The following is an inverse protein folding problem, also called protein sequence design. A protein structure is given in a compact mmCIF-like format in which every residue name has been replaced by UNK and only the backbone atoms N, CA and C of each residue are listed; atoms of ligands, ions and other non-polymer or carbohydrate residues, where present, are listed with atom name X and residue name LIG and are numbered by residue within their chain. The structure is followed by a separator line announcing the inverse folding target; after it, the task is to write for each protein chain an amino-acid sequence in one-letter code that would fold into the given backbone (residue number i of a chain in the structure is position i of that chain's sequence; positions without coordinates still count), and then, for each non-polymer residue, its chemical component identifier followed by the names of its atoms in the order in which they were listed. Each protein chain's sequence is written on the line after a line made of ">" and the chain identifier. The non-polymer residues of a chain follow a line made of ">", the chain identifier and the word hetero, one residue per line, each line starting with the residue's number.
data_IF_425285634959
#
_entry.id   IF_425285634959
#
_cell.length_a   1.000
_cell.length_b   1.000
_cell.length_c   1.000
_cell.angle_alpha   90.00
_cell.angle_beta   90.00
_cell.angle_gamma   90.00
#
_symmetry.space_group_name_H-M   'P 1'
#
loop_
_entity.id
_entity.type
_entity.pdbx_description
1 polymer ?
#
# COMPACT_ATOMS: atom_id res chain seq x y z
N UNK A 1 13.34 -7.51 12.11
CA UNK A 1 12.69 -6.83 10.95
C UNK A 1 11.14 -7.29 11.09
N UNK A 2 10.03 -7.28 11.10
CA UNK A 2 8.77 -7.53 10.84
C UNK A 2 8.15 -8.12 9.74
N UNK A 3 8.70 -9.29 9.70
CA UNK A 3 7.96 -9.63 8.53
C UNK A 3 6.43 -9.84 8.31
N UNK A 4 5.79 -10.05 8.88
CA UNK A 4 3.96 -9.73 9.21
C UNK A 4 3.49 -8.42 8.82
N UNK A 5 4.27 -7.02 9.36
CA UNK A 5 3.96 -5.95 9.11
C UNK A 5 4.16 -5.92 7.27
N UNK A 6 5.40 -6.16 6.80
CA UNK A 6 6.50 -6.15 5.55
C UNK A 6 5.07 -6.50 4.65
N UNK A 7 4.83 -7.60 4.43
CA UNK A 7 3.23 -8.48 3.91
C UNK A 7 2.00 -7.99 3.96
N UNK A 8 1.38 -7.30 5.39
CA UNK A 8 0.55 -6.51 5.31
C UNK A 8 0.57 -5.24 4.20
N UNK A 9 1.68 -4.39 3.85
CA UNK A 9 1.98 -3.14 3.51
C UNK A 9 2.71 -3.88 2.43
N UNK A 10 3.00 -4.65 1.82
CA UNK A 10 2.71 -4.69 0.25
C UNK A 10 1.38 -5.54 -0.04
N UNK A 11 0.60 -6.02 0.47
CA UNK A 11 -0.84 -6.82 0.88
C UNK A 11 -1.59 -5.27 0.46
N UNK A 12 -1.69 -4.37 1.40
CA UNK A 12 -2.25 -2.91 0.90
C UNK A 12 -1.70 -2.31 0.04
N UNK A 13 -0.52 -1.86 -0.56
CA UNK A 13 -0.53 -1.05 -2.03
C UNK A 13 -0.23 -1.91 -2.86
N UNK A 14 -0.09 -3.03 -3.09
CA UNK A 14 -1.00 -4.23 -4.33
C UNK A 14 -2.24 -3.83 -5.02
N UNK A 15 -2.76 -4.04 -3.65
CA UNK A 15 -4.50 -3.74 -3.55
C UNK A 15 -4.78 -2.06 -3.79
N UNK A 16 -4.09 -1.27 -3.32
CA UNK A 16 -4.77 0.35 -3.97
C UNK A 16 -4.47 0.21 -5.04
N UNK A 17 -3.08 -0.46 -5.47
CA UNK A 17 -2.26 0.47 -7.26
C UNK A 17 -3.44 -1.15 -8.13
N UNK A 18 -3.49 -2.13 -7.71
CA UNK A 18 -4.83 -2.68 -8.85
C UNK A 18 -6.63 -1.96 -8.67
N UNK A 19 -6.19 -1.77 -7.81
CA UNK A 19 -8.34 -1.17 -7.54
C UNK A 19 -8.43 0.28 -7.90
N UNK A 20 -7.06 1.27 -8.72
CA UNK A 20 -7.24 2.42 -8.70
C UNK A 20 -6.90 2.89 -9.81
N UNK A 21 -7.13 4.09 -10.28
CA UNK A 21 -6.67 4.95 -11.50
C UNK A 21 -5.28 4.49 -11.88
N UNK A 22 -4.03 3.92 -10.97
CA UNK A 22 -2.81 3.78 -11.06
C UNK A 22 -2.89 2.26 -11.88
N UNK A 23 -3.84 1.47 -11.99
CA UNK A 23 -3.42 -0.01 -12.25
C UNK A 23 -2.97 -0.35 -13.69
N UNK A 24 -3.36 0.28 -14.63
CA UNK A 24 -2.82 0.44 -15.80
C UNK A 24 -1.35 0.96 -16.30
N UNK A 25 -1.00 1.56 -14.95
CA UNK A 25 0.53 1.98 -15.51
C UNK A 25 1.35 0.79 -14.27
N UNK A 26 0.65 0.24 -13.18
CA UNK A 26 1.24 -0.75 -12.35
C UNK A 26 1.09 -2.16 -13.21
N UNK A 27 0.09 -2.37 -13.85
CA UNK A 27 0.57 -3.49 -15.11
C UNK A 27 1.46 -3.48 -15.87
N UNK A 28 1.88 -2.35 -16.75
CA UNK A 28 2.26 -1.66 -17.48
C UNK A 28 3.79 -2.48 -17.50
N UNK A 29 3.93 -1.93 -16.00
CA UNK A 29 5.50 -1.81 -15.55
C UNK A 29 5.84 -3.28 -15.36
N UNK A 30 4.77 -4.06 -15.09
CA UNK A 30 4.76 -5.97 -14.54
C UNK A 30 4.89 -6.49 -15.91
N UNK A 31 4.80 -5.81 -16.99
CA UNK A 31 4.64 -6.68 -17.81
C UNK A 31 5.96 -6.99 -18.32
N UNK A 32 6.47 -8.04 -18.96
CA UNK A 32 7.77 -8.00 -19.75
C UNK A 32 8.33 -7.39 -20.48
N UNK A 33 7.82 -6.32 -21.24
CA UNK A 33 7.69 -5.46 -22.11
C UNK A 33 8.86 -4.17 -21.80
N UNK A 34 9.71 -3.47 -22.40
CA UNK A 34 10.51 -2.34 -22.24
C UNK A 34 9.14 -1.36 -22.25
N UNK A 35 8.87 -0.88 -21.51
CA UNK A 35 8.09 0.62 -21.94
C UNK A 35 8.67 1.56 -21.70
N UNK A 36 9.98 1.84 -21.21
CA UNK A 36 10.71 3.37 -21.25
C UNK A 36 12.05 2.94 -22.44
N UNK A 37 12.91 4.01 -21.97
CA UNK A 37 14.21 3.57 -22.85
C UNK A 37 14.97 2.35 -22.85
N UNK A 38 15.00 1.89 -21.17
CA UNK A 38 15.19 0.45 -20.99
C UNK A 38 14.66 -0.06 -19.55
N UNK A 39 14.85 -0.90 -18.94
CA UNK A 39 14.60 -1.78 -18.31
C UNK A 39 15.11 -0.88 -16.82
N UNK A 40 15.89 -0.61 -17.07
CA UNK A 40 16.19 0.18 -15.53
C UNK A 40 15.66 1.57 -15.35
N UNK A 41 15.17 1.96 -16.35
CA UNK A 41 14.19 2.95 -16.41
C UNK A 41 13.20 2.55 -16.10
N UNK A 42 12.40 1.83 -16.15
CA UNK A 42 11.23 0.66 -16.03
C UNK A 42 11.33 0.48 -14.56
N UNK A 43 13.04 -0.44 -14.21
CA UNK A 43 13.20 -0.08 -12.94
C UNK A 43 12.54 0.67 -11.96
N UNK A 44 13.22 2.40 -12.07
CA UNK A 44 12.88 3.27 -11.81
C UNK A 44 11.75 4.17 -11.15
N UNK A 45 10.88 3.79 -12.61
CA UNK A 45 9.53 4.74 -12.71
C UNK A 45 8.43 3.38 -12.16
N UNK A 46 9.02 2.52 -11.90
CA UNK A 46 7.79 1.21 -11.15
C UNK A 46 8.32 1.32 -9.26
N UNK A 47 9.57 2.04 -8.94
CA UNK A 47 9.73 2.59 -8.18
C UNK A 47 9.15 3.75 -7.39
N UNK A 48 8.90 4.75 -8.20
CA UNK A 48 8.00 6.05 -7.79
C UNK A 48 6.88 5.66 -8.00
N UNK A 49 6.17 4.81 -8.43
CA UNK A 49 4.58 4.33 -8.35
C UNK A 49 4.78 3.89 -6.96
N UNK A 50 5.43 2.82 -6.68
CA UNK A 50 5.14 2.28 -5.52
C UNK A 50 5.28 3.21 -4.31
N UNK A 51 5.98 3.89 -4.27
CA UNK A 51 6.42 4.85 -3.31
C UNK A 51 5.73 6.22 -2.78
N UNK A 52 4.77 6.20 -3.56
CA UNK A 52 3.90 7.33 -3.80
C UNK A 52 2.54 6.49 -2.66
N UNK A 53 2.49 5.36 -2.29
CA UNK A 53 1.86 4.57 -1.62
C UNK A 53 1.91 4.28 -0.03
N UNK A 54 3.57 3.95 -0.15
CA UNK A 54 4.44 3.62 1.42
C UNK A 54 3.57 4.59 2.69
N UNK A 55 4.02 4.20 3.23
CA UNK A 55 3.92 4.94 5.09
C UNK A 55 4.92 5.79 5.27
N UNK A 56 4.79 7.21 5.14
CA UNK A 56 6.21 8.31 4.78
C UNK A 56 6.95 8.02 6.42
N UNK A 57 5.97 7.34 7.75
CA UNK A 57 6.76 7.28 8.80
C UNK A 57 7.19 6.33 9.54
N UNK A 58 7.63 5.03 8.10
CA UNK A 58 8.30 4.17 8.18
C UNK A 58 9.74 4.55 8.25
N UNK A 59 11.04 3.54 8.82
CA UNK A 59 12.21 4.15 8.60
C UNK A 59 12.43 3.57 7.05
N UNK A 60 13.35 4.42 6.51
CA UNK A 60 13.89 4.17 5.33
C UNK A 60 14.51 2.82 4.73
N UNK A 61 14.99 2.14 5.67
CA UNK A 61 15.43 0.85 5.85
C UNK A 61 13.72 -0.22 4.95
N UNK A 62 12.97 0.16 6.02
CA UNK A 62 11.49 -0.54 5.84
C UNK A 62 10.89 -0.08 4.46
N UNK A 63 11.04 0.84 4.17
CA UNK A 63 10.53 1.33 2.64
C UNK A 63 11.79 0.52 1.87
N UNK A 64 12.80 0.65 2.07
CA UNK A 64 13.62 0.08 1.03
C UNK A 64 13.61 -1.39 0.26
N UNK A 65 13.04 -2.01 2.09
CA UNK A 65 12.54 -3.44 1.89
C UNK A 65 11.31 -3.93 0.86
N UNK A 66 10.76 -2.86 1.00
CA UNK A 66 9.09 -3.09 0.66
C UNK A 66 9.68 -2.76 -1.15
N UNK A 67 10.54 -2.12 -1.33
CA UNK A 67 10.85 -1.65 -2.85
C UNK A 67 11.39 -2.99 -3.26
N UNK A 68 12.49 -3.40 -2.50
CA UNK A 68 13.09 -4.92 -2.87
C UNK A 68 11.91 -5.84 -3.76
N UNK A 69 10.89 -5.95 -2.15
CA UNK A 69 9.91 -6.94 -2.38
C UNK A 69 9.00 -6.88 -3.80
N UNK A 70 9.11 -5.79 -3.97
CA UNK A 70 8.14 -5.04 -5.42
C UNK A 70 8.80 -5.36 -6.62
N UNK A 71 10.46 -4.64 -6.50
CA UNK A 71 11.21 -5.78 -7.81
C UNK A 71 10.88 -7.06 -7.91
N UNK A 72 11.41 -7.60 -6.94
CA UNK A 72 11.85 -9.01 -7.18
C UNK A 72 10.74 -10.00 -7.26
N UNK A 73 9.33 -9.38 -7.11
CA UNK A 73 8.03 -10.61 -7.44
C UNK A 73 7.48 -9.95 -8.13
N UNK A 74 7.55 -8.42 -8.89
CA UNK A 74 7.12 -7.85 -10.08
C UNK A 74 7.94 -7.94 -10.73
N UNK A 75 8.96 -7.79 -10.69
CA UNK A 75 9.83 -7.34 -12.10
C UNK A 75 11.02 -8.00 -11.91
N UNK A 76 11.47 -9.35 -11.69
CA UNK A 76 12.80 -10.21 -11.80
C UNK A 76 13.15 -10.01 -12.33
N UNK A 77 15.03 -9.68 -12.22
CA UNK A 77 16.29 -9.89 -12.95
C UNK A 77 16.99 -10.31 -12.61
N UNK A 78 18.02 -11.17 -13.25
CA UNK A 78 19.10 -12.21 -12.68
C UNK A 78 20.16 -11.06 -12.43
N UNK A 79 20.22 -9.74 -13.40
CA UNK A 79 20.95 -8.55 -12.73
C UNK A 79 20.89 -8.46 -11.18
N UNK A 80 20.05 -8.75 -10.12
CA UNK A 80 19.54 -8.31 -8.91
C UNK A 80 20.39 -9.38 -7.68
N UNK A 81 20.63 -10.47 -8.38
CA UNK A 81 21.14 -11.03 -7.85
C UNK A 81 22.84 -11.38 -7.92
N UNK A 82 23.43 -11.05 -9.38
CA UNK A 82 24.40 -10.77 -9.79
C UNK A 82 25.55 -9.55 -9.95
N UNK A 83 24.78 -8.30 -9.10
CA UNK A 83 25.06 -6.96 -8.73
C UNK A 83 24.70 -6.62 -7.90
N UNK A 84 24.70 -7.09 -6.69
CA UNK A 84 24.03 -6.67 -5.08
C UNK A 84 23.70 -5.10 -5.23
N UNK A 85 24.98 -4.34 -5.69
CA UNK A 85 24.74 -2.99 -5.61
C UNK A 85 23.74 -2.36 -6.72
N UNK A 86 23.34 -3.46 -7.30
CA UNK A 86 22.38 -2.08 -8.50
C UNK A 86 21.22 -2.00 -8.32
N UNK A 87 20.36 -2.93 -7.44
CA UNK A 87 19.59 -3.20 -6.76
C UNK A 87 19.53 -1.61 -5.52
N UNK A 88 20.23 -2.16 -4.43
CA UNK A 88 20.10 -1.03 -3.72
C UNK A 88 20.57 0.49 -4.16
N UNK A 89 21.86 0.71 -4.87
CA UNK A 89 21.58 1.77 -5.72
C UNK A 89 20.76 2.18 -6.19
N UNK A 90 19.49 1.61 -7.06
CA UNK A 90 18.53 2.08 -7.37
C UNK A 90 17.22 2.20 -6.70
N UNK A 91 17.30 1.83 -5.58
CA UNK A 91 16.77 2.18 -4.22
C UNK A 91 17.07 3.31 -3.76
N UNK A 92 18.51 3.44 -3.69
CA UNK A 92 18.64 4.26 -2.74
C UNK A 92 18.57 6.33 -3.65
N UNK A 93 18.91 5.93 -4.92
CA UNK A 93 18.53 6.89 -6.02
C UNK A 93 17.14 7.58 -5.58
N UNK A 94 16.32 6.26 -6.19
CA UNK A 94 14.45 6.75 -6.58
C UNK A 94 14.29 7.27 -4.99
N UNK A 95 14.70 6.91 -3.63
CA UNK A 95 13.76 7.49 -2.34
C UNK A 95 14.85 8.52 -2.36
N UNK A 96 16.03 8.90 -2.63
CA UNK A 96 16.35 10.51 -2.61
C UNK A 96 15.68 11.23 -3.53
N UNK A 97 15.37 11.05 -5.21
CA UNK A 97 14.24 11.83 -5.54
C UNK A 97 13.11 11.80 -5.42
N UNK A 98 12.68 10.68 -4.70
CA UNK A 98 11.33 11.02 -4.04
C UNK A 98 11.03 11.71 -3.26
N UNK A 99 11.68 11.97 -2.41
CA UNK A 99 12.43 13.17 -1.36
C UNK A 99 12.18 14.33 -1.71
N UNK A 100 13.09 14.64 -2.46
CA UNK A 100 13.43 16.01 -2.88
C UNK A 100 11.76 16.05 -3.57
N UNK A 101 11.02 15.63 -4.40
CA UNK A 101 10.14 15.98 -5.54
C UNK A 101 9.12 15.62 -4.73
N UNK A 102 8.95 15.77 -3.16
CA UNK A 102 7.73 15.79 -2.43
C UNK A 102 6.58 14.26 -3.06
N UNK A 103 7.03 13.48 -3.87
CA UNK A 103 6.25 12.32 -4.01
C UNK A 103 6.21 10.97 -3.28
N UNK A 104 7.09 11.61 -2.10
CA UNK A 104 7.11 10.21 -0.93
C UNK A 104 5.73 10.40 -0.14
N UNK A 105 5.22 8.62 -0.35
CA UNK A 105 4.15 8.74 0.59
C UNK A 105 3.02 9.67 0.74
N UNK A 106 2.63 10.30 -0.74
CA UNK A 106 1.82 11.71 -0.99
C UNK A 106 0.54 11.07 -1.01
N UNK A 107 0.49 9.61 -1.55
CA UNK A 107 -0.95 8.90 -1.11
C UNK A 107 -0.92 7.46 -0.86
N UNK A 108 -0.48 7.81 0.63
CA UNK A 108 -0.25 6.77 1.96
C UNK A 108 -1.95 6.81 2.11
N UNK A 109 -2.65 8.42 2.73
CA UNK A 109 -3.86 7.91 3.07
C UNK A 109 -4.70 7.59 1.80
N UNK A 110 -4.53 7.40 0.55
CA UNK A 110 -5.66 6.96 0.03
C UNK A 110 -6.28 6.25 -0.01
N UNK A 111 -7.30 6.18 0.53
CA UNK A 111 -8.45 5.15 0.87
C UNK A 111 -8.69 4.18 -0.41
N UNK A 112 -9.14 3.11 -0.35
CA UNK A 112 -9.35 1.97 -1.27
C UNK A 112 -10.86 2.17 -1.67
N UNK A 113 -11.24 2.43 -2.65
CA UNK A 113 -12.79 2.93 -3.26
C UNK A 113 -13.62 1.67 -1.97
N UNK A 114 -14.55 2.10 -1.41
CA UNK A 114 -15.58 1.72 -0.75
C UNK A 114 -16.17 0.48 -1.30
N UNK A 115 -16.10 0.18 -2.44
CA UNK A 115 -17.06 -0.91 -3.09
C UNK A 115 -15.72 -1.97 -2.93
N UNK A 116 -14.75 -1.85 -3.33
CA UNK A 116 -14.21 -3.35 -3.05
C UNK A 116 -14.00 -3.38 -1.26
N UNK A 117 -14.46 -3.20 -0.23
CA UNK A 117 -14.80 -3.68 1.08
C UNK A 117 -15.72 -4.29 1.22
N UNK A 118 -16.90 -4.67 0.49
CA UNK A 118 -18.38 -4.99 0.59
C UNK A 118 -18.27 -6.66 0.58
N UNK A 119 -17.09 -7.43 0.22
CA UNK A 119 -16.81 -8.67 -0.40
C UNK A 119 -16.99 -9.36 0.94
N UNK A 120 -16.62 -9.09 2.13
CA UNK A 120 -16.00 -9.76 3.34
C UNK A 120 -16.95 -10.06 4.66
N UNK A 121 -18.63 -9.54 3.90
CA UNK A 121 -19.01 -9.42 5.76
C UNK A 121 -21.09 -10.05 4.99
N UNK A 122 -20.31 -11.51 4.70
CA UNK A 122 -21.41 -12.24 5.04
C UNK A 122 -21.36 -13.61 5.78
N UNK A 123 -20.78 -12.86 7.31
CA UNK A 123 -21.40 -14.11 8.10
C UNK A 123 -22.74 -13.51 8.38
N UNK A 124 -23.64 -14.20 8.47
CA UNK A 124 -24.83 -14.44 8.84
C UNK A 124 -25.18 -14.16 10.15
N UNK A 125 -25.79 -12.70 11.05
CA UNK A 125 -26.06 -12.91 12.43
C UNK A 125 -27.00 -13.62 12.32
N UNK A 126 -27.12 -15.03 12.99
CA UNK A 126 -28.16 -15.32 13.64
C UNK A 126 -28.61 -14.57 14.97
N UNK A 127 -29.02 -13.72 14.99
CA UNK A 127 -30.37 -12.86 16.07
C UNK A 127 -31.08 -14.24 16.32
N UNK A 128 -31.11 -14.52 17.45
CA UNK A 128 -31.55 -14.73 18.53
C UNK A 128 -32.50 -14.07 18.64
N UNK A 129 -33.52 -12.80 18.75
CA UNK A 129 -34.28 -12.46 19.71
C UNK A 129 -34.47 -13.40 20.60
N UNK A 130 -33.93 -12.68 22.10
CA UNK A 130 -34.45 -13.10 23.87
C UNK A 130 -35.20 -11.75 24.33
N UNK A 131 -36.69 -11.39 23.79
CA UNK A 131 -37.27 -10.37 24.95
C UNK A 131 -36.88 -10.60 26.06
N UNK A 132 -36.45 -9.40 27.14
CA UNK A 132 -36.90 -9.26 28.23
C UNK A 132 -37.09 -8.10 28.80
N UNK A 133 -38.12 -7.55 28.84
CA UNK A 133 -38.62 -6.16 29.68
C UNK A 133 -37.47 -5.69 30.87
N UNK A 134 -37.48 -4.68 31.08
CA UNK A 134 -37.59 -3.64 32.31
C UNK A 134 -37.57 -2.30 31.96
N UNK A 135 -38.28 -1.91 32.65
CA UNK A 135 -38.50 0.03 32.71
C UNK A 135 -37.66 0.32 33.96
N UNK A 136 -37.20 1.32 33.43
CA UNK A 136 -36.81 2.58 34.29
C UNK A 136 -36.77 3.85 33.93
N UNK A 137 -37.48 4.79 33.96
CA UNK A 137 -37.80 6.17 34.20
C UNK A 137 -37.20 6.67 35.08
N UNK A 138 -36.04 7.37 35.11
CA UNK A 138 -36.14 8.90 35.88
C UNK A 138 -35.76 9.94 35.02
N UNK A 139 -36.42 11.52 35.04
CA UNK A 139 -36.23 12.00 34.67
C UNK A 139 -35.29 12.87 35.74
N UNK A 140 -34.39 13.53 34.85
CA UNK A 140 -34.14 15.33 35.94
C UNK A 140 -33.46 16.69 34.51
N UNK A 141 -35.10 17.05 34.31
CA UNK A 141 -34.36 18.40 33.63
C UNK A 141 -33.06 19.38 34.52
N UNK A 142 -32.38 20.37 34.01
CA UNK A 142 -32.59 21.41 34.31
C UNK A 142 -31.28 22.33 33.72
N UNK A 143 -31.53 22.96 32.96
CA UNK A 143 -31.37 24.85 32.76
C UNK A 143 -30.07 24.99 32.17
N UNK A 144 -30.63 25.98 30.93
CA UNK A 144 -29.59 27.09 30.83
C UNK A 144 -28.66 28.05 31.50
N UNK A 145 -27.43 28.05 31.32
CA UNK A 145 -27.08 29.56 31.28
C UNK A 145 -26.16 29.80 30.03
#
# INVERSE_FOLDING_TARGET
>A
MNNIYLNKEITRITSILTGSQYSSNYFRYKSNNIVGQSSSEDDWNFCLLILKFVNPNDSLNTIAFILEAFLRRDRYRDKFNLHYTYLQITISKVLSSSISTKTFGCLYEHKMPSYLQANNLLVPKNTIEVSTTSNFTKSCNVKEL
#
